data_IF_689285320235
#
_entry.id   IF_689285320235
#
_cell.length_a   1.000
_cell.length_b   1.000
_cell.length_c   1.000
_cell.angle_alpha   90.00
_cell.angle_beta   90.00
_cell.angle_gamma   90.00
#
_symmetry.space_group_name_H-M   'P 1'
#
loop_
_entity.id
_entity.type
_entity.pdbx_description
1 polymer ?
2 non-polymer ?
3 non-polymer ?
4 water ?
#
# COMPACT_ATOMS: atom_id res chain seq x y z
N UNK A 27 14.51 11.47 -10.98
CA UNK A 27 14.96 10.16 -10.53
C UNK A 27 14.04 9.08 -11.03
N UNK A 28 14.54 7.84 -11.06
CA UNK A 28 13.69 6.76 -11.52
C UNK A 28 12.94 6.28 -10.28
N UNK A 29 11.64 6.10 -10.41
CA UNK A 29 10.85 5.63 -9.29
C UNK A 29 11.16 4.17 -9.04
N UNK A 30 11.18 3.75 -7.79
CA UNK A 30 11.45 2.35 -7.50
C UNK A 30 10.28 1.81 -6.68
N UNK A 31 10.35 0.53 -6.45
CA UNK A 31 9.36 -0.22 -5.66
C UNK A 31 10.07 -0.71 -4.42
N UNK A 32 9.52 -0.25 -3.29
CA UNK A 32 9.98 -0.56 -1.97
C UNK A 32 8.92 -1.43 -1.26
N UNK A 33 9.40 -2.50 -0.60
CA UNK A 33 8.59 -3.42 0.14
C UNK A 33 9.06 -3.55 1.58
N UNK A 34 8.13 -3.30 2.51
CA UNK A 34 8.43 -3.43 3.93
C UNK A 34 7.58 -4.61 4.35
N UNK A 35 8.22 -5.72 4.65
CA UNK A 35 7.51 -6.95 5.05
C UNK A 35 8.20 -7.46 6.30
N UNK A 36 7.91 -8.70 6.71
CA UNK A 36 8.51 -9.28 7.90
C UNK A 36 7.52 -9.22 9.03
N UNK A 37 7.73 -10.02 10.08
CA UNK A 37 6.80 -10.01 11.22
C UNK A 37 7.08 -8.94 12.27
N UNK A 38 8.21 -8.26 12.14
CA UNK A 38 8.58 -7.22 13.09
C UNK A 38 7.78 -5.94 12.90
N UNK A 39 7.67 -5.16 13.99
CA UNK A 39 6.92 -3.93 13.87
C UNK A 39 7.69 -2.83 13.14
N UNK A 40 6.94 -2.00 12.38
CA UNK A 40 7.56 -0.88 11.68
C UNK A 40 7.30 -0.81 10.19
N UNK A 41 6.50 -1.72 9.65
CA UNK A 41 6.24 -1.71 8.19
C UNK A 41 5.44 -0.53 7.73
N UNK A 42 4.28 -0.36 8.36
CA UNK A 42 3.41 0.73 8.00
C UNK A 42 4.07 2.02 8.39
N UNK A 43 4.76 1.97 9.54
CA UNK A 43 5.41 3.19 10.00
C UNK A 43 6.54 3.57 9.04
N UNK A 44 7.30 2.58 8.56
CA UNK A 44 8.38 2.95 7.63
C UNK A 44 7.79 3.60 6.40
N UNK A 45 6.75 3.01 5.88
CA UNK A 45 6.09 3.56 4.71
C UNK A 45 5.61 4.98 4.91
N UNK A 46 4.93 5.21 6.03
CA UNK A 46 4.49 6.58 6.21
C UNK A 46 5.67 7.52 6.58
N UNK A 47 6.77 6.99 7.08
CA UNK A 47 7.86 7.89 7.40
C UNK A 47 8.42 8.32 6.02
N UNK A 48 8.36 7.37 5.09
CA UNK A 48 8.83 7.69 3.72
C UNK A 48 7.97 8.73 3.02
N UNK A 49 6.63 8.56 3.16
CA UNK A 49 5.65 9.48 2.60
C UNK A 49 5.84 10.82 3.24
N UNK A 50 6.08 10.87 4.56
CA UNK A 50 6.27 12.16 5.23
C UNK A 50 7.47 12.96 4.65
N UNK A 51 8.57 12.21 4.47
CA UNK A 51 9.81 12.72 3.93
C UNK A 51 9.51 13.37 2.56
N UNK A 52 8.81 12.57 1.70
CA UNK A 52 8.41 12.97 0.36
C UNK A 52 7.56 14.25 0.43
N UNK A 53 6.57 14.26 1.36
CA UNK A 53 5.73 15.43 1.49
C UNK A 53 6.56 16.63 1.95
N UNK A 54 7.43 16.36 2.93
CA UNK A 54 8.25 17.44 3.45
C UNK A 54 9.07 18.03 2.35
N UNK A 55 9.33 17.22 1.32
CA UNK A 55 10.12 17.66 0.17
C UNK A 55 9.29 18.23 -0.98
N UNK A 56 8.00 18.50 -0.80
CA UNK A 56 7.22 19.06 -1.91
C UNK A 56 6.72 18.08 -2.98
N UNK A 57 6.92 16.78 -2.77
CA UNK A 57 6.47 15.78 -3.73
C UNK A 57 5.00 15.47 -3.56
N UNK A 58 4.32 14.86 -4.58
CA UNK A 58 2.89 14.50 -4.48
C UNK A 58 2.81 13.02 -4.17
N UNK A 59 1.99 12.67 -3.16
CA UNK A 59 1.83 11.30 -2.69
C UNK A 59 0.39 10.93 -2.59
N UNK A 60 0.12 9.66 -2.81
CA UNK A 60 -1.25 9.19 -2.72
C UNK A 60 -1.16 7.91 -1.89
N UNK A 61 -2.22 7.65 -1.11
CA UNK A 61 -2.20 6.45 -0.27
C UNK A 61 -3.48 5.63 -0.30
N UNK A 62 -3.25 4.35 -0.28
CA UNK A 62 -4.29 3.38 -0.23
C UNK A 62 -3.99 2.45 0.97
N UNK A 63 -4.96 2.33 1.89
CA UNK A 63 -4.86 1.46 3.05
C UNK A 63 -5.92 0.37 2.87
N UNK A 64 -5.42 -0.84 2.63
CA UNK A 64 -6.21 -2.04 2.40
C UNK A 64 -6.86 -2.61 3.62
N UNK A 65 -6.52 -2.08 4.80
CA UNK A 65 -7.10 -2.54 6.01
C UNK A 65 -7.49 -1.36 6.83
N UNK A 66 -8.76 -1.39 7.24
CA UNK A 66 -9.36 -0.33 8.05
C UNK A 66 -9.14 -0.59 9.55
N UNK A 67 -8.60 0.38 10.29
CA UNK A 67 -8.37 0.20 11.73
C UNK A 67 -9.55 0.68 12.56
N UNK A 68 -9.71 0.19 13.78
CA UNK A 68 -10.85 0.70 14.52
C UNK A 68 -10.45 2.02 15.13
N UNK A 69 -9.17 2.36 15.02
CA UNK A 69 -8.76 3.60 15.62
C UNK A 69 -8.60 4.79 14.69
N UNK A 70 -8.59 6.00 15.30
CA UNK A 70 -8.42 7.28 14.61
C UNK A 70 -7.06 7.24 13.88
N UNK A 71 -7.04 7.67 12.61
CA UNK A 71 -5.87 7.69 11.71
C UNK A 71 -4.92 8.86 11.85
N UNK A 72 -3.90 8.66 12.70
CA UNK A 72 -2.93 9.69 12.96
C UNK A 72 -2.22 10.14 11.68
N UNK A 73 -1.72 9.15 10.92
CA UNK A 73 -0.99 9.41 9.65
C UNK A 73 -1.84 10.24 8.75
N UNK A 74 -3.08 9.78 8.60
CA UNK A 74 -3.99 10.51 7.76
C UNK A 74 -4.24 11.92 8.31
N UNK A 75 -4.40 12.01 9.64
CA UNK A 75 -4.61 13.31 10.23
C UNK A 75 -3.50 14.26 9.89
N UNK A 76 -2.32 13.69 9.94
CA UNK A 76 -1.16 14.52 9.63
C UNK A 76 -0.96 14.94 8.14
N UNK A 77 -0.97 13.92 7.29
CA UNK A 77 -0.76 14.04 5.88
C UNK A 77 -1.86 14.58 5.04
N UNK A 78 -3.06 14.02 5.27
CA UNK A 78 -4.22 14.43 4.49
C UNK A 78 -4.33 15.93 4.24
N UNK A 79 -4.22 16.75 5.29
CA UNK A 79 -4.32 18.18 5.09
C UNK A 79 -3.21 18.75 4.21
N UNK A 80 -2.23 17.94 3.85
CA UNK A 80 -1.20 18.47 2.99
C UNK A 80 -1.56 18.17 1.57
N UNK A 81 -2.75 17.70 1.33
CA UNK A 81 -3.13 17.40 -0.02
C UNK A 81 -2.88 15.96 -0.34
N UNK A 82 -2.55 15.14 0.66
CA UNK A 82 -2.31 13.76 0.27
C UNK A 82 -3.56 12.94 0.13
N UNK A 83 -3.81 12.37 -1.03
CA UNK A 83 -5.01 11.58 -1.09
C UNK A 83 -4.91 10.24 -0.32
N UNK A 84 -5.97 9.92 0.47
CA UNK A 84 -6.04 8.68 1.22
C UNK A 84 -7.27 7.92 0.77
N UNK A 85 -7.10 6.63 0.54
CA UNK A 85 -8.18 5.74 0.12
C UNK A 85 -8.16 4.57 1.10
N UNK A 86 -9.20 4.42 1.90
CA UNK A 86 -9.26 3.34 2.90
C UNK A 86 -10.31 2.29 2.58
N UNK A 87 -10.05 1.03 2.86
CA UNK A 87 -11.02 -0.04 2.61
C UNK A 87 -12.36 0.31 3.31
N UNK A 88 -13.51 -0.10 2.75
CA UNK A 88 -14.81 0.20 3.38
C UNK A 88 -14.90 -0.52 4.73
N UNK A 89 -15.67 0.06 5.63
CA UNK A 89 -15.89 -0.51 6.97
C UNK A 89 -16.51 -1.91 6.91
N UNK A 90 -17.30 -2.17 5.88
CA UNK A 90 -17.94 -3.47 5.76
C UNK A 90 -17.05 -4.72 5.79
N UNK A 91 -15.79 -4.59 5.33
CA UNK A 91 -14.81 -5.68 5.27
C UNK A 91 -14.92 -6.71 6.40
N UNK A 92 -15.22 -7.97 6.00
CA UNK A 92 -15.41 -9.09 6.92
C UNK A 92 -14.34 -10.16 7.10
N UNK A 93 -13.65 -10.56 6.03
CA UNK A 93 -12.63 -11.61 6.08
C UNK A 93 -13.29 -12.94 6.24
N UNK A 94 -14.63 -12.89 6.33
CA UNK A 94 -15.36 -14.13 6.49
C UNK A 94 -15.44 -14.90 5.21
N UNK A 95 -15.12 -16.17 5.30
CA UNK A 95 -15.15 -17.09 4.16
C UNK A 95 -16.48 -17.04 3.36
N UNK A 96 -17.60 -16.89 4.07
CA UNK A 96 -18.92 -16.82 3.48
C UNK A 96 -19.15 -15.56 2.66
N UNK A 97 -18.47 -14.49 3.02
CA UNK A 97 -18.62 -13.22 2.37
C UNK A 97 -17.59 -12.83 1.31
N UNK A 98 -16.84 -13.79 0.82
CA UNK A 98 -15.84 -13.46 -0.19
C UNK A 98 -16.35 -12.68 -1.37
N UNK A 99 -17.58 -12.91 -1.79
CA UNK A 99 -18.00 -12.16 -2.94
C UNK A 99 -18.10 -10.69 -2.69
N UNK A 100 -18.73 -10.38 -1.55
CA UNK A 100 -18.94 -9.00 -1.17
C UNK A 100 -17.62 -8.32 -0.81
N UNK A 101 -16.75 -9.09 -0.13
CA UNK A 101 -15.45 -8.58 0.29
C UNK A 101 -14.53 -8.30 -0.87
N UNK A 102 -14.56 -9.20 -1.80
CA UNK A 102 -13.73 -8.99 -2.95
C UNK A 102 -14.21 -7.79 -3.75
N UNK A 103 -15.50 -7.55 -3.70
CA UNK A 103 -15.99 -6.43 -4.43
C UNK A 103 -15.46 -5.17 -3.79
N UNK A 104 -15.50 -5.12 -2.45
CA UNK A 104 -15.01 -3.91 -1.79
C UNK A 104 -13.52 -3.73 -2.02
N UNK A 105 -12.81 -4.86 -2.00
CA UNK A 105 -11.39 -4.78 -2.24
C UNK A 105 -11.13 -4.16 -3.65
N UNK A 106 -11.86 -4.66 -4.61
CA UNK A 106 -11.75 -4.22 -5.97
C UNK A 106 -12.11 -2.77 -6.07
N UNK A 107 -13.09 -2.33 -5.30
CA UNK A 107 -13.45 -0.92 -5.38
C UNK A 107 -12.31 0.00 -4.91
N UNK A 108 -11.70 -0.41 -3.81
CA UNK A 108 -10.63 0.44 -3.30
C UNK A 108 -9.39 0.46 -4.24
N UNK A 109 -9.08 -0.70 -4.82
CA UNK A 109 -7.99 -0.95 -5.75
C UNK A 109 -8.12 -0.11 -7.03
N UNK A 110 -9.35 0.19 -7.37
CA UNK A 110 -9.64 0.98 -8.52
C UNK A 110 -8.93 2.30 -8.27
N UNK A 111 -9.04 2.80 -7.05
CA UNK A 111 -8.36 4.05 -6.76
C UNK A 111 -6.85 3.93 -6.87
N UNK A 112 -6.34 2.78 -6.45
CA UNK A 112 -4.93 2.53 -6.48
C UNK A 112 -4.40 2.49 -7.86
N UNK A 113 -5.17 1.83 -8.74
CA UNK A 113 -4.75 1.71 -10.13
C UNK A 113 -4.63 3.09 -10.76
N UNK A 114 -5.56 3.94 -10.36
CA UNK A 114 -5.58 5.30 -10.84
C UNK A 114 -4.35 6.06 -10.39
N UNK A 115 -3.98 5.87 -9.14
CA UNK A 115 -2.81 6.55 -8.63
C UNK A 115 -1.55 6.00 -9.32
N UNK A 116 -1.55 4.71 -9.55
CA UNK A 116 -0.42 4.06 -10.19
C UNK A 116 -0.28 4.43 -11.66
N UNK A 117 -1.23 5.21 -12.15
CA UNK A 117 -1.25 5.67 -13.53
C UNK A 117 -1.15 7.18 -13.62
N UNK A 118 -1.01 7.83 -12.49
CA UNK A 118 -0.92 9.27 -12.52
C UNK A 118 0.52 9.74 -12.56
N UNK A 119 0.84 10.34 -13.69
CA UNK A 119 2.15 10.86 -13.96
C UNK A 119 2.51 11.94 -12.95
N UNK A 120 1.52 12.60 -12.37
CA UNK A 120 1.86 13.62 -11.41
C UNK A 120 2.08 13.11 -9.99
N UNK A 121 1.92 11.82 -9.73
CA UNK A 121 2.13 11.33 -8.38
C UNK A 121 3.51 10.79 -8.25
N UNK A 122 4.28 11.41 -7.37
CA UNK A 122 5.65 10.98 -7.13
C UNK A 122 5.72 9.68 -6.33
N UNK A 123 4.77 9.49 -5.40
CA UNK A 123 4.81 8.29 -4.59
C UNK A 123 3.41 7.79 -4.28
N UNK A 124 3.30 6.48 -4.23
CA UNK A 124 2.05 5.83 -3.95
C UNK A 124 2.33 4.83 -2.86
N UNK A 125 1.53 4.88 -1.80
CA UNK A 125 1.71 3.94 -0.69
C UNK A 125 0.57 2.94 -0.74
N UNK A 126 0.90 1.65 -0.74
CA UNK A 126 -0.11 0.56 -0.78
C UNK A 126 0.08 -0.26 0.49
N UNK A 127 -0.53 0.29 1.54
CA UNK A 127 -0.51 -0.24 2.90
C UNK A 127 -1.41 -1.46 3.13
N UNK A 128 -0.77 -2.57 3.57
CA UNK A 128 -1.36 -3.86 3.87
C UNK A 128 -1.84 -4.49 2.58
N UNK A 129 -1.21 -4.17 1.48
CA UNK A 129 -1.65 -4.77 0.25
C UNK A 129 -1.30 -6.25 0.21
N UNK A 130 -0.29 -6.68 0.97
CA UNK A 130 0.08 -8.09 0.93
C UNK A 130 -1.11 -9.02 1.26
N UNK A 131 -1.87 -8.66 2.29
CA UNK A 131 -3.02 -9.45 2.72
C UNK A 131 -4.05 -9.62 1.63
N UNK A 132 -4.21 -8.57 0.80
CA UNK A 132 -5.19 -8.60 -0.29
C UNK A 132 -4.82 -9.68 -1.26
N UNK A 133 -3.54 -9.79 -1.53
CA UNK A 133 -3.09 -10.83 -2.45
C UNK A 133 -3.07 -12.18 -1.78
N UNK A 134 -2.64 -12.21 -0.52
CA UNK A 134 -2.55 -13.46 0.24
C UNK A 134 -3.89 -14.16 0.44
N UNK A 135 -4.95 -13.33 0.47
CA UNK A 135 -6.29 -13.91 0.64
C UNK A 135 -7.06 -13.92 -0.69
N UNK A 136 -6.34 -13.65 -1.79
CA UNK A 136 -7.00 -13.66 -3.08
C UNK A 136 -8.19 -12.71 -3.23
N UNK A 137 -8.15 -11.52 -2.66
CA UNK A 137 -9.24 -10.59 -2.82
C UNK A 137 -8.90 -9.64 -3.96
N UNK A 138 -7.62 -9.70 -4.40
CA UNK A 138 -7.02 -8.87 -5.46
C UNK A 138 -6.14 -9.73 -6.34
N UNK A 139 -6.35 -9.74 -7.64
CA UNK A 139 -5.52 -10.56 -8.55
C UNK A 139 -4.03 -10.13 -8.61
N UNK A 140 -3.10 -11.05 -8.39
CA UNK A 140 -1.69 -10.74 -8.43
C UNK A 140 -1.31 -10.10 -9.74
N UNK A 141 -1.82 -10.71 -10.79
CA UNK A 141 -1.55 -10.21 -12.13
C UNK A 141 -1.93 -8.77 -12.28
N UNK A 142 -3.05 -8.40 -11.69
CA UNK A 142 -3.43 -7.04 -11.80
C UNK A 142 -2.40 -6.18 -11.08
N UNK A 143 -1.86 -6.70 -10.00
CA UNK A 143 -0.88 -5.93 -9.27
C UNK A 143 0.41 -5.73 -10.03
N UNK A 144 0.98 -6.82 -10.52
CA UNK A 144 2.20 -6.75 -11.27
C UNK A 144 2.07 -5.80 -12.48
N UNK A 145 0.91 -5.83 -13.10
CA UNK A 145 0.68 -5.01 -14.27
C UNK A 145 0.70 -3.53 -14.02
N UNK A 146 -0.12 -3.12 -13.06
CA UNK A 146 -0.21 -1.72 -12.72
C UNK A 146 1.16 -1.16 -12.25
N UNK A 147 1.97 -1.98 -11.53
CA UNK A 147 3.29 -1.61 -11.01
C UNK A 147 4.24 -1.47 -12.16
N UNK A 148 4.15 -2.45 -13.06
CA UNK A 148 5.02 -2.42 -14.22
C UNK A 148 4.78 -1.28 -15.18
N UNK A 149 3.52 -0.92 -15.30
CA UNK A 149 3.10 0.15 -16.18
C UNK A 149 3.08 1.57 -15.60
N UNK A 150 3.41 1.75 -14.31
CA UNK A 150 3.38 3.11 -13.69
C UNK A 150 4.32 4.14 -14.27
N UNK A 151 4.08 5.43 -14.04
CA UNK A 151 4.96 6.48 -14.57
C UNK A 151 6.33 6.20 -14.08
N UNK A 152 7.30 6.41 -14.95
CA UNK A 152 8.70 6.14 -14.64
C UNK A 152 9.36 6.72 -13.40
N UNK A 153 8.93 7.94 -13.04
CA UNK A 153 9.56 8.54 -11.85
C UNK A 153 8.87 8.15 -10.56
N UNK A 154 7.77 7.39 -10.69
CA UNK A 154 6.94 6.95 -9.56
C UNK A 154 7.50 5.89 -8.63
N UNK A 155 7.60 6.25 -7.33
CA UNK A 155 8.11 5.28 -6.39
C UNK A 155 6.86 4.67 -5.70
N UNK A 156 6.79 3.37 -5.49
CA UNK A 156 5.63 2.75 -4.85
C UNK A 156 6.05 2.08 -3.55
N UNK A 157 5.31 2.27 -2.46
CA UNK A 157 5.76 1.54 -1.26
C UNK A 157 4.71 0.51 -0.91
N UNK A 158 5.12 -0.74 -0.78
CA UNK A 158 4.15 -1.78 -0.45
C UNK A 158 4.41 -2.32 0.94
N UNK A 159 3.35 -2.51 1.75
CA UNK A 159 3.62 -3.05 3.09
C UNK A 159 2.76 -4.23 3.47
N UNK A 160 3.25 -5.03 4.39
CA UNK A 160 2.45 -6.13 4.83
C UNK A 160 3.23 -7.34 5.09
N UNK A 161 2.73 -8.15 6.01
CA UNK A 161 3.43 -9.38 6.27
C UNK A 161 3.16 -10.29 5.09
N UNK A 162 4.07 -11.24 4.90
CA UNK A 162 4.04 -12.28 3.85
C UNK A 162 3.78 -11.78 2.44
N UNK A 163 4.62 -10.94 1.97
CA UNK A 163 4.42 -10.44 0.66
C UNK A 163 4.65 -11.53 -0.39
N UNK A 164 3.78 -11.56 -1.39
CA UNK A 164 3.92 -12.53 -2.42
C UNK A 164 5.28 -12.46 -3.10
N UNK A 165 5.88 -13.63 -3.29
CA UNK A 165 7.18 -13.78 -3.91
C UNK A 165 7.28 -13.08 -5.23
N UNK A 166 6.23 -13.11 -6.03
CA UNK A 166 6.32 -12.42 -7.31
C UNK A 166 6.34 -10.89 -7.18
N UNK A 167 5.88 -10.38 -6.06
CA UNK A 167 5.92 -8.93 -5.92
C UNK A 167 7.33 -8.61 -5.40
N UNK A 168 7.83 -9.48 -4.53
CA UNK A 168 9.14 -9.30 -3.98
C UNK A 168 10.19 -9.30 -5.08
N UNK A 169 9.95 -10.08 -6.11
CA UNK A 169 10.91 -10.15 -7.18
C UNK A 169 10.91 -8.89 -8.02
N UNK A 170 9.74 -8.31 -8.16
CA UNK A 170 9.63 -7.12 -8.95
C UNK A 170 10.22 -5.91 -8.24
N UNK A 171 10.21 -5.91 -6.91
CA UNK A 171 10.69 -4.79 -6.12
C UNK A 171 12.16 -4.48 -6.20
N UNK A 172 12.47 -3.21 -6.09
CA UNK A 172 13.87 -2.83 -6.13
C UNK A 172 14.55 -2.96 -4.77
N UNK A 173 13.85 -2.65 -3.67
CA UNK A 173 14.36 -2.73 -2.32
C UNK A 173 13.34 -3.48 -1.50
N UNK A 174 13.78 -4.42 -0.72
CA UNK A 174 12.91 -5.21 0.12
C UNK A 174 13.54 -5.24 1.48
N UNK A 175 12.86 -4.67 2.43
CA UNK A 175 13.41 -4.68 3.74
C UNK A 175 12.54 -5.62 4.58
N UNK A 176 13.12 -6.63 5.21
CA UNK A 176 12.30 -7.53 6.04
C UNK A 176 12.41 -7.19 7.54
N UNK A 177 11.31 -6.72 8.20
CA UNK A 177 11.37 -6.37 9.64
C UNK A 177 11.34 -7.63 10.47
N UNK A 178 12.50 -7.99 10.97
CA UNK A 178 12.64 -9.18 11.80
C UNK A 178 12.40 -8.82 13.25
N UNK A 179 11.43 -9.45 13.85
CA UNK A 179 11.16 -9.16 15.24
C UNK A 179 12.19 -9.83 16.15
N UNK A 180 13.20 -9.09 16.55
CA UNK A 180 14.23 -9.57 17.43
C UNK A 180 13.56 -9.54 18.85
N UNK A 181 12.62 -8.62 19.05
CA UNK A 181 11.90 -8.44 20.29
C UNK A 181 10.65 -7.57 20.11
N UNK A 182 9.61 -7.87 20.88
CA UNK A 182 8.39 -7.09 20.76
C UNK A 182 7.70 -6.96 22.08
N UNK A 183 7.31 -5.73 22.42
CA UNK A 183 6.64 -5.43 23.66
C UNK A 183 5.14 -5.73 23.53
X LIG B 1 0.99 -2.41 8.99
X LIG C 1 3.25 -0.47 12.53
X LIG C 1 2.02 0.18 11.98
X LIG C 1 4.47 -0.05 11.78
X LIG C 1 3.38 -0.10 13.97
X LIG C 1 3.44 -2.93 11.25
X LIG C 1 4.88 -3.29 11.13
X LIG C 1 2.85 -2.29 10.04
X LIG C 1 3.17 -1.98 12.44
X LIG C 1 1.19 -4.79 11.26
X LIG C 1 1.15 -6.27 11.33
X LIG C 1 0.66 -4.22 9.97
X LIG C 1 2.60 -4.28 11.65
X LIG C 1 0.52 -4.02 12.46
X LIG C 1 -0.82 -4.24 12.88
X LIG C 1 -0.88 -3.77 14.31
X LIG C 1 -0.15 -4.75 15.07
X LIG C 1 -0.12 -2.51 14.58
X LIG C 1 -0.79 -1.65 15.49
X LIG C 1 1.12 -2.85 14.90
X LIG C 1 1.77 -1.82 15.69
X LIG C 1 1.00 -4.15 15.66
X LIG C 1 2.15 -5.08 15.61
X LIG C 1 3.20 -5.10 14.75
X LIG C 1 4.00 -6.18 14.92
X LIG C 1 3.42 -6.88 15.96
X LIG C 1 3.79 -8.10 16.60
X LIG C 1 4.86 -8.81 16.25
X LIG C 1 2.96 -8.50 17.60
X LIG C 1 1.87 -7.74 17.93
X LIG C 1 1.46 -6.62 17.40
X LIG C 1 2.28 -6.22 16.40
#
# INVERSE_FOLDING_TARGET
MSDERYQQRQQKVKDRVDARVAQAQEERGIIIVFTGNGKGKTTAAFGTAARAVGHGKNVGVVQFIKGTWPNGERNLLEPHGVEFQVMATGFTWETQNREADTAACMAVWQHGKRMLADPLLDMVVLDELTYMVAYDYLPLEEVISALNARPGHQTVIITGRGCHRDILDLADTVSELRPVKHAFDAGVKAQMGIDY
MG MG
ATP PG O1G O2G O3G PB O1B O2B O3B PA O1A O2A O3A O5' C5' C4' O4' C3' O3' C2' O2' C1' N9 C8 N7 C5 C6 N6 N1 C2 N3 C4
#
